data_IF_673248807447
#
_entry.id   IF_673248807447
#
_cell.length_a   1.000
_cell.length_b   1.000
_cell.length_c   1.000
_cell.angle_alpha   90.00
_cell.angle_beta   90.00
_cell.angle_gamma   90.00
#
_symmetry.space_group_name_H-M   'P 1'
#
loop_
_entity.id
_entity.type
_entity.pdbx_description
1 polymer ?
#
# COMPACT_ATOMS: atom_id res chain seq x y z
N UNK A 1 0.30 15.02 55.58
CA UNK A 1 0.21 14.18 57.20
C UNK A 1 0.63 12.60 56.49
N UNK A 2 1.53 12.66 56.66
CA UNK A 2 1.95 11.33 57.81
C UNK A 2 1.50 10.24 57.98
N UNK A 3 2.62 9.16 57.04
CA UNK A 3 3.35 8.64 58.52
C UNK A 3 4.41 7.72 57.84
N UNK A 4 5.54 8.04 58.61
CA UNK A 4 6.18 6.86 58.10
C UNK A 4 6.28 5.90 58.98
N UNK A 5 7.00 4.16 58.89
CA UNK A 5 7.44 3.40 59.65
C UNK A 5 8.15 2.91 59.11
N UNK A 6 9.29 2.69 60.28
CA UNK A 6 10.96 2.59 60.19
C UNK A 6 10.56 1.42 61.26
N UNK A 7 11.37 0.20 61.17
CA UNK A 7 11.34 -0.93 62.54
C UNK A 7 12.78 -1.41 62.30
N UNK A 8 13.50 -2.09 63.05
CA UNK A 8 14.93 -1.65 63.30
C UNK A 8 16.03 -3.08 63.19
N UNK A 9 17.28 -3.28 63.24
CA UNK A 9 18.10 -4.06 63.44
C UNK A 9 17.71 -5.18 64.53
N UNK A 10 18.02 -6.59 64.60
CA UNK A 10 18.87 -6.82 65.56
C UNK A 10 19.65 -8.16 65.39
N UNK A 11 21.29 -7.90 65.94
CA UNK A 11 22.34 -8.23 65.94
C UNK A 11 22.00 -9.15 66.67
N UNK A 12 22.86 -10.85 66.77
CA UNK A 12 22.74 -11.16 67.32
C UNK A 12 24.46 -12.38 67.39
N UNK A 13 25.39 -12.10 68.04
CA UNK A 13 26.56 -12.59 68.48
C UNK A 13 26.40 -13.68 69.31
N UNK A 14 26.76 -15.05 69.36
CA UNK A 14 27.27 -15.71 70.17
C UNK A 14 28.57 -16.68 70.13
N UNK A 15 29.71 -16.11 70.55
CA UNK A 15 30.66 -17.31 70.96
C UNK A 15 30.56 -18.46 71.49
N UNK A 16 30.86 -19.34 71.78
CA UNK A 16 30.79 -20.80 72.55
C UNK A 16 32.83 -21.27 71.76
N UNK A 17 33.48 -21.18 72.92
CA UNK A 17 34.96 -21.70 72.82
C UNK A 17 34.81 -23.09 73.65
N UNK A 18 35.82 -23.64 73.20
CA UNK A 18 37.20 -24.94 74.14
C UNK A 18 36.21 -25.94 74.74
N UNK A 19 37.09 -27.00 73.94
CA UNK A 19 37.75 -28.18 74.66
C UNK A 19 38.27 -29.28 73.54
N UNK A 20 39.22 -29.75 73.23
CA UNK A 20 40.05 -30.19 74.19
C UNK A 20 40.13 -31.80 74.31
N UNK A 21 40.95 -32.89 73.46
CA UNK A 21 41.50 -33.47 74.00
C UNK A 21 42.40 -34.56 72.78
N UNK A 22 43.77 -34.90 72.85
CA UNK A 22 44.45 -35.53 72.33
C UNK A 22 44.19 -37.01 72.14
N UNK A 23 44.96 -37.30 71.16
CA UNK A 23 45.04 -38.80 71.04
C UNK A 23 45.97 -38.88 69.67
N UNK A 24 47.54 -39.52 70.09
CA UNK A 24 48.52 -40.05 69.29
C UNK A 24 48.52 -41.57 68.72
N UNK A 25 48.01 -41.23 67.25
CA UNK A 25 48.56 -42.47 66.29
C UNK A 25 49.02 -41.83 64.59
N UNK A 26 50.94 -42.39 65.54
CA UNK A 26 51.70 -42.52 64.79
C UNK A 26 51.11 -43.48 63.18
N UNK A 27 51.12 -42.94 61.91
CA UNK A 27 51.19 -43.19 60.87
C UNK A 27 52.42 -42.80 59.92
N UNK A 28 52.91 -43.77 59.16
CA UNK A 28 54.17 -43.85 58.19
C UNK A 28 53.67 -42.75 57.23
N UNK A 29 55.28 -41.90 56.99
CA UNK A 29 55.18 -41.13 56.12
C UNK A 29 55.86 -41.91 54.36
N UNK A 30 54.63 -42.14 53.78
CA UNK A 30 55.25 -42.54 52.70
C UNK A 30 55.55 -40.72 51.74
N UNK A 31 57.13 -40.95 52.12
CA UNK A 31 57.33 -39.96 50.30
C UNK A 31 57.28 -40.10 49.19
N UNK A 32 56.02 -39.18 48.94
CA UNK A 32 55.64 -38.86 47.89
C UNK A 32 56.79 -37.62 47.31
N UNK A 33 57.71 -38.99 46.11
CA UNK A 33 58.66 -37.30 45.60
C UNK A 33 58.09 -36.61 44.62
N UNK A 34 58.00 -35.44 45.19
CA UNK A 34 57.57 -34.04 44.63
C UNK A 34 58.57 -33.93 43.61
N UNK A 35 58.11 -34.39 42.25
CA UNK A 35 59.20 -33.62 41.13
C UNK A 35 59.15 -32.61 41.31
N UNK A 36 60.73 -32.03 41.95
CA UNK A 36 60.34 -30.23 41.50
C UNK A 36 60.82 -30.08 40.10
N UNK A 37 59.65 -29.67 39.29
CA UNK A 37 60.05 -29.10 37.96
C UNK A 37 60.94 -28.24 38.13
N UNK A 38 62.23 -28.35 37.70
CA UNK A 38 63.40 -27.42 37.62
C UNK A 38 63.08 -26.06 36.73
N UNK A 39 62.85 -25.04 36.97
CA UNK A 39 62.20 -23.97 36.07
C UNK A 39 63.91 -23.44 35.84
N UNK A 40 63.85 -24.03 34.84
CA UNK A 40 65.37 -22.48 33.77
C UNK A 40 65.49 -21.33 34.68
N UNK A 41 66.04 -20.80 34.69
CA UNK A 41 65.68 -19.31 35.20
C UNK A 41 65.56 -18.59 34.07
N UNK A 42 65.96 -18.76 33.11
CA UNK A 42 66.36 -18.45 31.54
C UNK A 42 65.00 -18.62 30.88
N UNK A 43 63.69 -19.63 30.92
CA UNK A 43 63.31 -19.29 30.48
C UNK A 43 61.99 -17.98 30.31
N UNK A 44 61.30 -17.79 29.24
CA UNK A 44 60.13 -16.78 28.83
C UNK A 44 58.70 -17.23 29.45
N UNK A 45 58.23 -16.78 30.55
CA UNK A 45 56.63 -17.36 30.50
C UNK A 45 55.45 -16.93 29.58
N UNK A 46 55.13 -17.67 28.39
CA UNK A 46 54.41 -17.67 27.32
C UNK A 46 52.89 -18.57 27.73
N UNK A 47 51.98 -17.36 26.81
CA UNK A 47 50.74 -18.07 26.44
C UNK A 47 49.91 -19.07 25.23
N UNK A 48 50.14 -20.07 25.24
CA UNK A 48 50.31 -20.51 23.74
C UNK A 48 48.47 -21.45 23.78
N UNK A 49 48.04 -21.47 22.73
CA UNK A 49 47.01 -22.08 22.11
C UNK A 49 47.40 -22.86 20.76
N UNK A 50 46.01 -24.26 20.68
CA UNK A 50 46.40 -24.88 19.39
C UNK A 50 45.61 -24.43 18.21
N UNK A 51 46.20 -24.28 17.16
CA UNK A 51 45.92 -23.22 16.02
C UNK A 51 45.09 -24.34 15.64
N UNK A 52 43.49 -24.00 15.42
CA UNK A 52 42.59 -25.05 15.01
C UNK A 52 41.78 -24.57 13.59
N UNK A 53 41.39 -24.90 12.48
CA UNK A 53 40.77 -23.91 11.17
C UNK A 53 39.42 -23.51 11.83
N UNK A 54 38.95 -22.66 11.32
CA UNK A 54 37.61 -21.93 11.91
C UNK A 54 37.57 -20.90 10.76
N UNK A 55 36.02 -20.62 10.59
CA UNK A 55 35.54 -19.66 9.92
C UNK A 55 35.97 -18.44 10.30
N UNK A 56 36.61 -17.49 9.09
CA UNK A 56 36.47 -15.71 9.67
C UNK A 56 36.09 -15.18 9.01
N UNK A 57 35.42 -14.00 8.94
CA UNK A 57 34.80 -13.09 8.23
C UNK A 57 35.44 -11.71 8.89
N UNK A 58 35.83 -10.84 7.84
CA UNK A 58 35.98 -9.07 7.92
C UNK A 58 34.25 -8.65 7.41
N UNK A 59 34.19 -7.60 8.81
CA UNK A 59 32.91 -6.83 9.09
C UNK A 59 32.86 -5.69 8.75
N UNK A 60 32.01 -4.79 7.70
CA UNK A 60 32.36 -3.45 7.68
C UNK A 60 30.97 -2.92 8.57
N UNK A 61 31.15 -2.26 9.32
CA UNK A 61 30.15 -1.87 10.38
C UNK A 61 29.11 -0.36 9.53
N UNK A 62 28.00 -0.09 9.58
CA UNK A 62 27.43 1.17 9.46
C UNK A 62 26.34 1.44 10.59
N UNK A 63 26.40 2.41 10.84
CA UNK A 63 24.99 2.95 11.24
C UNK A 63 23.70 4.09 10.77
N UNK A 64 22.65 3.45 11.00
CA UNK A 64 21.47 3.62 10.67
C UNK A 64 20.17 4.27 11.40
N UNK A 65 19.04 4.31 10.99
CA UNK A 65 17.96 4.69 12.09
C UNK A 65 16.99 4.12 11.30
N UNK A 66 16.36 3.05 12.04
CA UNK A 66 14.85 2.39 11.89
C UNK A 66 13.78 3.38 11.50
N UNK A 67 13.15 3.22 10.08
CA UNK A 67 12.22 3.55 9.54
C UNK A 67 10.90 2.53 9.23
N UNK A 68 9.87 3.33 8.87
CA UNK A 68 8.68 2.58 9.00
C UNK A 68 8.62 2.39 7.54
N UNK A 69 7.99 0.86 6.93
CA UNK A 69 8.29 0.58 5.39
C UNK A 69 7.38 1.49 4.86
N UNK A 70 6.13 2.25 5.29
CA UNK A 70 5.02 3.08 4.99
C UNK A 70 4.53 3.77 6.04
N UNK A 71 4.45 5.19 5.99
CA UNK A 71 3.88 6.18 6.39
C UNK A 71 3.37 6.77 5.56
N UNK A 72 1.69 6.49 6.34
CA UNK A 72 0.33 7.50 5.54
C UNK A 72 -0.13 8.73 6.23
N UNK A 73 -0.45 9.69 5.68
CA UNK A 73 -0.82 10.98 6.28
C UNK A 73 -2.27 10.56 5.80
N UNK A 74 -3.18 10.59 6.98
CA UNK A 74 -4.50 10.66 6.48
C UNK A 74 -4.85 11.79 6.35
N UNK A 75 -5.52 12.59 5.09
CA UNK A 75 -6.70 13.33 5.04
C UNK A 75 -7.98 12.95 4.94
N UNK A 76 -8.64 13.88 5.13
CA UNK A 76 -10.10 14.08 4.90
C UNK A 76 -10.70 15.05 4.11
N UNK A 77 -11.27 14.35 2.94
CA UNK A 77 -11.62 15.61 1.97
C UNK A 77 -12.86 16.93 2.35
N UNK A 78 -13.05 16.41 3.89
CA UNK A 78 -13.81 18.03 3.92
C UNK A 78 -13.22 18.26 5.06
N UNK A 79 -13.17 19.40 5.75
CA UNK A 79 -13.05 20.42 6.80
C UNK A 79 -13.26 21.81 7.24
N UNK A 80 -13.62 21.62 8.46
CA UNK A 80 -14.62 22.34 9.20
C UNK A 80 -15.88 22.09 9.48
N UNK A 81 -15.92 20.67 9.42
CA UNK A 81 -17.25 19.96 10.27
C UNK A 81 -16.50 19.21 11.01
N UNK A 82 -17.66 19.37 11.89
CA UNK A 82 -17.35 18.93 13.21
C UNK A 82 -17.39 17.09 13.27
N UNK A 83 -16.31 16.78 14.59
CA UNK A 83 -16.06 15.31 14.65
C UNK A 83 -16.82 14.62 15.63
N UNK A 84 -17.40 13.72 15.05
CA UNK A 84 -18.82 13.30 16.25
C UNK A 84 -18.44 11.81 17.16
N UNK A 85 -17.49 10.98 16.61
CA UNK A 85 -16.67 9.92 16.86
C UNK A 85 -15.20 9.94 16.75
N UNK A 86 -14.07 9.54 17.54
CA UNK A 86 -12.64 8.69 16.85
C UNK A 86 -12.83 7.56 17.59
N UNK A 87 -12.55 6.33 17.06
CA UNK A 87 -12.34 5.09 17.43
C UNK A 87 -11.19 4.28 17.77
N UNK A 88 -9.85 5.57 17.61
CA UNK A 88 -8.51 4.89 17.36
C UNK A 88 -7.46 5.39 18.18
N UNK A 89 -6.80 5.43 18.73
CA UNK A 89 -5.43 6.35 19.96
C UNK A 89 -4.52 5.93 19.44
N UNK A 90 -3.19 6.63 19.70
CA UNK A 90 -2.28 6.40 18.97
C UNK A 90 -1.39 5.25 20.00
N UNK A 91 -0.99 4.37 18.85
CA UNK A 91 0.03 3.23 19.76
C UNK A 91 -1.77 2.00 19.13
N UNK A 92 -2.70 2.10 18.63
CA UNK A 92 -3.49 1.36 18.14
C UNK A 92 -3.29 0.12 16.57
N UNK A 93 -3.64 -0.44 17.20
CA UNK A 93 -3.05 -1.53 15.39
C UNK A 93 -4.54 -1.19 14.38
N UNK A 94 -4.19 -0.46 13.37
CA UNK A 94 -5.36 -0.83 12.19
C UNK A 94 -5.70 -1.20 10.93
N UNK A 95 -6.41 -1.67 10.64
CA UNK A 95 -6.62 -2.07 9.21
C UNK A 95 -7.05 -1.44 8.61
N UNK A 96 -6.72 -1.83 7.10
CA UNK A 96 -6.72 -1.01 5.70
C UNK A 96 -8.43 -0.79 5.44
N UNK A 97 -9.22 0.09 5.66
CA UNK A 97 -10.96 0.41 5.72
C UNK A 97 -11.50 0.37 7.05
N UNK A 98 -10.75 0.30 7.76
CA UNK A 98 -11.28 0.82 9.62
C UNK A 98 -11.54 1.74 9.42
N UNK A 99 -12.49 2.82 10.53
CA UNK A 99 -13.40 3.96 10.45
C UNK A 99 -12.31 4.79 11.80
N UNK A 100 -11.05 5.46 11.29
CA UNK A 100 -10.76 6.31 12.19
C UNK A 100 -11.89 6.87 12.72
N UNK A 101 -12.19 8.00 12.16
CA UNK A 101 -13.45 8.93 13.19
C UNK A 101 -14.34 9.38 12.15
N UNK A 102 -15.55 9.52 12.83
CA UNK A 102 -16.76 10.12 12.04
C UNK A 102 -16.89 11.69 12.01
N UNK A 103 -17.29 12.06 10.82
CA UNK A 103 -18.00 13.15 10.82
C UNK A 103 -19.55 13.59 10.74
N UNK A 104 -19.91 15.11 11.40
CA UNK A 104 -20.84 14.96 11.13
C UNK A 104 -22.09 15.19 9.74
N UNK A 105 -22.92 14.20 10.14
CA UNK A 105 -23.41 14.50 8.28
C UNK A 105 -24.93 15.05 8.48
N UNK A 106 -25.22 15.73 9.70
CA UNK A 106 -26.91 16.27 9.49
C UNK A 106 -27.49 16.87 8.61
N UNK A 107 -26.06 18.19 8.26
CA UNK A 107 -26.37 18.82 6.80
C UNK A 107 -26.31 18.06 5.72
N UNK A 108 -25.65 17.26 5.36
CA UNK A 108 -25.47 16.03 4.38
C UNK A 108 -27.59 15.32 4.19
N UNK A 109 -27.59 14.91 5.52
CA UNK A 109 -28.66 13.72 5.66
C UNK A 109 -29.68 15.14 4.65
N UNK A 110 -29.93 16.35 6.06
CA UNK A 110 -31.22 17.26 5.34
C UNK A 110 -30.86 17.87 4.19
N UNK A 111 -30.20 17.68 3.27
CA UNK A 111 -29.93 18.14 2.23
C UNK A 111 -30.04 16.29 1.11
N UNK A 112 -30.05 15.50 1.23
CA UNK A 112 -30.53 14.18 0.69
C UNK A 112 -31.69 14.27 0.70
N UNK A 113 -32.30 14.74 2.08
CA UNK A 113 -33.65 14.30 2.05
C UNK A 113 -34.77 15.34 1.03
N UNK A 114 -33.97 16.46 0.91
CA UNK A 114 -34.56 17.74 0.06
C UNK A 114 -34.05 17.94 -1.21
N UNK A 115 -33.45 17.00 -1.90
CA UNK A 115 -33.64 16.42 -3.11
C UNK A 115 -33.96 15.05 -3.42
N UNK A 116 -34.14 14.29 -2.36
CA UNK A 116 -34.98 13.28 -2.91
C UNK A 116 -36.31 13.55 -2.81
N UNK A 117 -36.76 14.63 -2.33
CA UNK A 117 -38.31 15.37 -2.18
C UNK A 117 -38.31 16.34 -3.67
N UNK A 118 -37.32 17.17 -4.36
CA UNK A 118 -37.15 17.17 -5.44
C UNK A 118 -37.51 16.47 -6.59
N UNK A 119 -36.76 15.26 -6.36
CA UNK A 119 -36.46 14.53 -7.38
C UNK A 119 -37.96 14.06 -7.99
N UNK A 120 -38.78 13.52 -6.86
CA UNK A 120 -40.37 12.72 -6.68
C UNK A 120 -41.26 14.06 -7.34
N UNK A 121 -40.38 15.56 -6.92
CA UNK A 121 -41.67 16.54 -7.72
C UNK A 121 -41.26 16.33 -9.32
N UNK A 122 -39.72 16.04 -9.60
CA UNK A 122 -39.00 16.13 -11.00
C UNK A 122 -40.18 15.08 -11.69
N UNK A 123 -40.31 13.80 -11.03
CA UNK A 123 -41.04 12.79 -11.99
C UNK A 123 -42.29 12.68 -12.01
N UNK A 124 -42.82 13.26 -11.01
CA UNK A 124 -44.32 14.01 -11.23
C UNK A 124 -44.69 14.36 -12.35
N UNK A 125 -43.76 15.88 -12.83
CA UNK A 125 -43.27 16.55 -13.92
C UNK A 125 -43.31 16.13 -14.73
N UNK A 126 -42.08 14.57 -14.94
CA UNK A 126 -42.08 13.60 -15.61
C UNK A 126 -43.63 12.95 -16.46
N UNK A 127 -44.16 12.03 -15.53
CA UNK A 127 -45.18 11.47 -15.73
C UNK A 127 -46.50 12.77 -16.39
N UNK A 128 -46.47 13.67 -15.82
CA UNK A 128 -47.43 14.99 -16.77
C UNK A 128 -46.90 14.96 -18.10
N UNK A 129 -45.43 15.01 -18.27
CA UNK A 129 -45.23 15.40 -19.69
C UNK A 129 -45.38 14.53 -20.65
N UNK A 130 -45.21 13.51 -20.14
CA UNK A 130 -45.57 11.83 -20.90
C UNK A 130 -47.39 11.81 -21.16
N UNK A 131 -47.79 12.18 -20.17
CA UNK A 131 -49.07 12.06 -20.66
C UNK A 131 -49.60 13.23 -21.57
N UNK A 132 -49.23 14.65 -21.28
CA UNK A 132 -49.28 15.44 -22.31
C UNK A 132 -48.56 14.90 -24.07
N UNK A 133 -47.81 14.32 -24.20
CA UNK A 133 -47.11 13.69 -25.26
C UNK A 133 -48.32 12.50 -26.00
N UNK A 134 -48.86 11.79 -24.63
CA UNK A 134 -49.99 10.50 -25.14
C UNK A 134 -51.23 11.38 -25.77
N UNK A 135 -51.42 12.27 -25.23
CA UNK A 135 -52.58 13.04 -25.87
C UNK A 135 -52.58 13.68 -27.19
N UNK A 136 -50.92 13.90 -27.80
CA UNK A 136 -51.15 14.18 -28.59
C UNK A 136 -51.41 13.09 -29.78
N UNK A 137 -50.85 11.86 -29.37
CA UNK A 137 -50.81 10.75 -30.36
C UNK A 137 -52.32 10.37 -29.66
N UNK A 138 -53.51 10.58 -29.15
CA UNK A 138 -54.36 9.81 -28.59
C UNK A 138 -55.53 10.06 -29.46
N UNK A 139 -56.55 9.26 -28.78
CA UNK A 139 -58.06 8.69 -29.45
C UNK A 139 -58.86 9.87 -29.84
N UNK A 140 -58.45 11.51 -28.79
CA UNK A 140 -58.81 12.38 -29.19
C UNK A 140 -58.50 13.06 -30.55
N UNK A 141 -57.24 12.85 -31.08
CA UNK A 141 -56.54 13.67 -31.81
C UNK A 141 -56.81 12.98 -33.17
N UNK A 142 -56.95 11.19 -33.09
CA UNK A 142 -57.48 10.33 -33.86
C UNK A 142 -58.96 10.74 -34.80
N UNK A 143 -59.78 10.76 -33.96
CA UNK A 143 -61.17 11.41 -33.78
C UNK A 143 -61.59 12.64 -34.83
N UNK A 144 -60.76 13.36 -34.87
CA UNK A 144 -60.54 14.59 -35.25
C UNK A 144 -59.41 14.16 -36.55
N UNK A 145 -58.65 13.16 -36.95
CA UNK A 145 -58.17 13.15 -38.45
C UNK A 145 -59.34 12.64 -39.13
N UNK A 146 -60.33 11.51 -38.51
CA UNK A 146 -61.19 10.83 -38.81
C UNK A 146 -62.54 11.80 -39.35
N UNK A 147 -62.40 12.77 -38.63
CA UNK A 147 -63.82 14.40 -38.98
C UNK A 147 -63.18 14.98 -40.06
N UNK A 148 -61.96 15.54 -40.26
CA UNK A 148 -61.25 15.75 -41.42
C UNK A 148 -61.10 15.13 -42.79
N UNK A 149 -61.17 13.71 -42.77
CA UNK A 149 -60.67 12.80 -43.82
C UNK A 149 -62.09 12.51 -43.97
N UNK A 150 -63.52 12.61 -43.37
CA UNK A 150 -65.16 12.49 -43.49
C UNK A 150 -64.90 13.66 -44.49
N UNK A 151 -64.56 14.87 -44.38
CA UNK A 151 -64.98 16.13 -44.92
C UNK A 151 -64.17 15.92 -46.47
N UNK A 152 -63.20 15.67 -46.50
CA UNK A 152 -62.89 15.37 -47.50
C UNK A 152 -63.11 14.40 -48.60
N UNK A 153 -63.19 13.74 -47.93
CA UNK A 153 -64.96 12.23 -49.00
C UNK A 153 -66.02 12.90 -49.27
N UNK A 154 -66.65 13.83 -48.29
CA UNK A 154 -68.05 14.38 -48.76
C UNK A 154 -67.63 15.87 -49.71
N UNK A 155 -67.04 16.04 -49.78
CA UNK A 155 -66.42 16.95 -50.89
C UNK A 155 -65.96 16.42 -52.09
N UNK A 156 -65.40 15.67 -51.98
CA UNK A 156 -65.12 14.80 -53.62
C UNK A 156 -66.27 14.05 -53.83
N UNK A 157 -67.22 13.33 -53.33
CA UNK A 157 -68.94 12.95 -53.96
C UNK A 157 -69.18 14.39 -54.18
N UNK A 158 -69.17 15.67 -53.66
CA UNK A 158 -69.86 16.49 -54.15
C UNK A 158 -69.51 17.13 -55.53
N UNK A 159 -68.17 17.39 -55.53
CA UNK A 159 -67.55 17.71 -56.66
C UNK A 159 -67.78 17.01 -58.06
N UNK A 160 -68.00 15.38 -57.91
CA UNK A 160 -68.05 14.70 -58.80
C UNK A 160 -69.71 14.69 -59.27
N UNK A 161 -70.60 14.90 -58.30
CA UNK A 161 -71.98 15.61 -58.63
C UNK A 161 -72.12 16.44 -59.21
N UNK A 162 -71.20 17.59 -58.98
CA UNK A 162 -71.51 18.77 -59.93
C UNK A 162 -70.50 18.76 -61.24
N UNK A 163 -69.55 17.77 -61.17
CA UNK A 163 -68.74 17.43 -62.63
C UNK A 163 -70.38 16.71 -63.47
N UNK A 164 -70.83 15.80 -62.76
CA UNK A 164 -71.70 14.84 -63.63
C UNK A 164 -73.38 15.93 -64.65
N UNK A 165 -73.19 16.91 -63.24
CA UNK A 165 -74.30 18.26 -63.85
C UNK A 165 -73.72 18.88 -64.87
N UNK A 166 -72.25 19.67 -64.54
CA UNK A 166 -71.98 20.17 -65.73
C UNK A 166 -71.77 19.32 -67.09
N UNK A 167 -71.24 18.40 -67.10
CA UNK A 167 -71.27 17.47 -68.43
C UNK A 167 -72.14 17.24 -69.11
N UNK A 168 -73.22 17.19 -67.71
CA UNK A 168 -74.52 17.70 -68.96
C UNK A 168 -75.02 18.85 -69.99
N UNK A 169 -74.98 20.09 -68.96
CA UNK A 169 -75.21 20.82 -69.18
C UNK A 169 -74.54 21.76 -70.17
N UNK A 170 -73.31 21.35 -70.01
CA UNK A 170 -72.32 21.42 -71.83
C UNK A 170 -72.69 20.73 -72.58
N UNK A 171 -72.95 19.38 -72.54
CA UNK A 171 -73.64 18.80 -73.67
C UNK A 171 -74.95 19.11 -74.37
N UNK A 172 -76.09 20.21 -73.88
CA UNK A 172 -77.33 20.55 -73.79
C UNK A 172 -77.16 22.11 -74.39
N UNK A 173 -76.05 22.91 -73.85
CA UNK A 173 -75.73 23.76 -74.78
C UNK A 173 -74.53 23.57 -75.20
N UNK A 174 -73.78 22.66 -75.72
CA UNK A 174 -72.78 22.88 -76.88
C UNK A 174 -74.12 21.91 -78.09
N UNK A 175 -75.18 20.92 -78.06
CA UNK A 175 -76.16 20.84 -78.78
C UNK A 175 -77.36 21.84 -79.48
N UNK A 176 -77.60 23.04 -77.93
CA UNK A 176 -78.58 23.90 -78.26
C UNK A 176 -77.79 25.12 -79.08
N UNK A 177 -76.57 24.71 -79.09
CA UNK A 177 -76.01 26.00 -79.82
C UNK A 177 -75.66 25.98 -81.49
N UNK A 178 -75.79 24.41 -81.61
CA UNK A 178 -75.67 23.61 -83.29
C UNK A 178 -76.95 24.20 -83.65
N UNK A 179 -77.95 23.46 -83.06
CA UNK A 179 -79.48 24.36 -83.13
C UNK A 179 -79.81 25.62 -83.46
N UNK A 180 -79.09 26.25 -82.48
CA UNK A 180 -79.45 27.92 -82.54
C UNK A 180 -78.46 28.58 -83.89
N UNK A 181 -77.45 27.88 -84.50
CA UNK A 181 -76.90 28.09 -85.41
C UNK A 181 -77.39 27.99 -86.58
N UNK A 182 -77.77 26.74 -86.65
CA UNK A 182 -78.68 26.10 -87.60
C UNK A 182 -80.48 26.99 -87.82
N UNK A 183 -80.46 27.99 -87.01
CA UNK A 183 -82.16 28.65 -86.89
C UNK A 183 -83.09 27.73 -86.58
N UNK A 184 -82.67 26.68 -85.77
CA UNK A 184 -83.54 25.59 -85.25
C UNK A 184 -84.63 26.13 -83.87
N UNK A 185 -83.52 26.64 -83.10
CA UNK A 185 -84.43 27.16 -81.22
C UNK A 185 -84.04 28.54 -81.43
N UNK A 186 -85.08 28.96 -80.79
CA UNK A 186 -85.60 30.45 -80.04
C UNK A 186 -84.28 30.83 -79.57
N UNK A 187 -84.23 32.20 -79.25
CA UNK A 187 -83.05 32.60 -78.65
C UNK A 187 -82.99 32.68 -77.13
N UNK A 188 -84.02 32.79 -76.71
CA UNK A 188 -84.55 32.53 -74.81
C UNK A 188 -84.72 31.48 -74.76
N UNK A 189 -84.55 30.21 -75.38
CA UNK A 189 -84.42 28.94 -75.44
C UNK A 189 -82.91 28.58 -74.93
N UNK A 190 -81.88 29.10 -75.77
CA UNK A 190 -80.46 29.16 -76.17
C UNK A 190 -79.98 29.72 -75.10
N UNK A 191 -80.32 31.13 -73.97
CA UNK A 191 -80.28 31.52 -73.20
C UNK A 191 -80.32 30.98 -71.88
N UNK A 192 -81.54 30.09 -72.01
CA UNK A 192 -81.67 29.51 -70.95
C UNK A 192 -80.52 28.20 -70.53
N UNK A 193 -80.28 27.98 -71.98
CA UNK A 193 -78.97 26.46 -72.00
C UNK A 193 -77.75 26.97 -71.52
N UNK A 194 -77.32 28.20 -71.98
CA UNK A 194 -76.19 29.32 -71.93
C UNK A 194 -76.03 29.41 -69.98
N UNK A 195 -77.46 29.92 -69.65
CA UNK A 195 -77.43 30.14 -67.93
C UNK A 195 -77.34 28.75 -66.73
N UNK A 196 -78.24 28.01 -67.64
CA UNK A 196 -77.81 26.95 -66.96
C UNK A 196 -76.30 25.80 -66.98
N UNK A 197 -75.59 26.17 -68.02
CA UNK A 197 -74.10 25.99 -68.08
C UNK A 197 -72.94 26.93 -67.25
N UNK A 198 -73.50 28.18 -67.16
CA UNK A 198 -72.89 29.14 -66.67
C UNK A 198 -72.98 28.70 -64.70
N UNK A 199 -73.98 28.40 -64.70
CA UNK A 199 -74.63 27.94 -63.41
C UNK A 199 -73.82 26.83 -63.04
N UNK A 200 -74.21 25.39 -63.80
CA UNK A 200 -73.35 24.54 -63.33
C UNK A 200 -71.72 24.84 -63.34
N UNK A 201 -71.28 25.22 -63.90
CA UNK A 201 -69.68 25.51 -64.10
C UNK A 201 -69.26 26.43 -63.03
N UNK A 202 -70.49 27.37 -62.25
CA UNK A 202 -69.75 28.32 -61.25
C UNK A 202 -70.10 26.98 -59.86
N UNK A 203 -70.80 26.20 -59.87
CA UNK A 203 -71.31 25.10 -59.19
C UNK A 203 -70.32 24.21 -58.84
N UNK A 204 -69.54 23.79 -60.26
CA UNK A 204 -68.22 22.97 -59.59
C UNK A 204 -67.13 23.70 -59.49
N UNK A 205 -66.68 24.95 -59.72
CA UNK A 205 -65.95 25.49 -59.53
C UNK A 205 -65.65 25.99 -57.60
N UNK A 206 -66.88 25.85 -57.30
CA UNK A 206 -67.38 26.62 -56.29
C UNK A 206 -67.23 24.95 -54.97
N UNK A 207 -67.42 24.08 -56.07
CA UNK A 207 -66.96 22.39 -54.94
C UNK A 207 -65.60 21.62 -55.33
N UNK A 208 -65.02 22.55 -56.66
CA UNK A 208 -63.58 22.69 -56.56
C UNK A 208 -62.87 23.25 -55.26
N UNK A 209 -62.94 24.26 -54.83
CA UNK A 209 -62.59 24.91 -53.77
C UNK A 209 -62.57 24.58 -52.61
N UNK A 210 -63.99 24.17 -52.53
CA UNK A 210 -64.77 23.30 -51.17
C UNK A 210 -63.68 22.02 -50.53
N UNK A 211 -63.25 21.52 -51.60
CA UNK A 211 -62.70 20.42 -51.79
C UNK A 211 -61.06 20.59 -51.65
N UNK A 212 -60.48 21.73 -52.33
CA UNK A 212 -59.17 21.90 -51.65
C UNK A 212 -59.04 22.64 -50.75
N UNK A 213 -60.38 23.37 -50.15
CA UNK A 213 -59.93 24.15 -48.59
C UNK A 213 -60.02 22.24 -47.73
N UNK A 214 -60.65 21.34 -47.84
CA UNK A 214 -61.02 19.92 -47.13
C UNK A 214 -59.59 19.53 -47.06
N UNK A 215 -58.92 19.39 -48.34
CA UNK A 215 -57.49 18.96 -48.12
C UNK A 215 -56.77 19.90 -47.39
N UNK A 216 -56.53 21.07 -47.67
CA UNK A 216 -55.67 21.82 -47.16
C UNK A 216 -56.15 21.39 -45.60
N UNK A 217 -56.98 21.59 -44.73
CA UNK A 217 -57.39 21.30 -43.49
C UNK A 217 -56.68 19.98 -43.28
N UNK A 218 -57.17 19.06 -43.89
CA UNK A 218 -56.37 17.54 -43.65
C UNK A 218 -55.10 18.07 -43.47
N UNK A 219 -54.33 18.19 -44.30
CA UNK A 219 -52.64 18.43 -44.48
C UNK A 219 -52.17 18.77 -43.39
N UNK A 220 -52.88 20.24 -43.18
CA UNK A 220 -52.36 21.01 -42.40
C UNK A 220 -52.20 20.50 -41.04
N UNK A 221 -53.32 19.75 -40.98
CA UNK A 221 -53.32 19.15 -39.16
C UNK A 221 -52.16 17.89 -39.33
N UNK A 222 -52.65 17.26 -39.96
CA UNK A 222 -51.86 16.00 -40.22
C UNK A 222 -50.23 15.67 -40.21
N UNK A 223 -49.63 16.93 -41.39
CA UNK A 223 -47.96 17.19 -41.96
C UNK A 223 -47.62 18.30 -40.53
N UNK A 224 -48.21 18.95 -40.28
CA UNK A 224 -47.70 20.27 -39.58
C UNK A 224 -48.32 20.28 -38.24
N UNK A 225 -49.17 20.30 -37.91
CA UNK A 225 -49.61 20.57 -36.41
C UNK A 225 -49.90 19.83 -35.82
N UNK A 226 -49.45 18.34 -36.08
CA UNK A 226 -49.41 17.41 -34.71
C UNK A 226 -47.87 17.09 -34.91
N UNK A 227 -47.21 17.46 -36.28
CA UNK A 227 -45.79 17.10 -35.53
C UNK A 227 -45.17 18.29 -35.17
N UNK A 228 -45.77 19.49 -34.85
CA UNK A 228 -45.13 20.63 -33.79
C UNK A 228 -45.79 20.57 -32.41
N UNK A 229 -47.21 20.01 -32.13
CA UNK A 229 -47.22 19.83 -30.89
C UNK A 229 -46.86 18.30 -30.14
N UNK A 230 -46.43 17.68 -31.35
CA UNK A 230 -45.66 16.45 -30.73
C UNK A 230 -44.33 17.00 -30.51
N UNK A 231 -43.56 17.64 -31.02
CA UNK A 231 -41.98 18.12 -31.28
C UNK A 231 -42.11 19.24 -29.82
N UNK A 232 -43.03 19.67 -29.48
CA UNK A 232 -43.18 20.65 -28.09
C UNK A 232 -43.61 19.81 -27.08
N UNK A 233 -44.16 18.50 -27.10
CA UNK A 233 -44.67 18.20 -26.23
C UNK A 233 -43.05 17.32 -25.68
N UNK A 234 -42.57 16.59 -26.80
CA UNK A 234 -40.99 15.90 -26.58
C UNK A 234 -39.98 16.61 -26.12
N UNK A 235 -39.94 18.01 -26.32
CA UNK A 235 -39.26 19.07 -25.63
C UNK A 235 -39.58 19.13 -24.12
N UNK A 236 -40.51 19.30 -23.57
CA UNK A 236 -41.38 19.42 -22.85
C UNK A 236 -40.71 18.33 -21.85
N UNK A 237 -41.08 16.83 -21.87
CA UNK A 237 -40.50 15.66 -21.37
C UNK A 237 -38.77 15.60 -21.12
N UNK A 238 -37.93 15.77 -22.47
CA UNK A 238 -36.29 16.12 -22.40
C UNK A 238 -36.27 17.20 -21.51
N UNK A 239 -36.50 18.03 -21.68
CA UNK A 239 -36.33 19.16 -20.30
C UNK A 239 -36.80 18.81 -18.74
N UNK A 240 -37.71 17.99 -18.24
CA UNK A 240 -38.23 17.48 -17.34
C UNK A 240 -37.42 16.38 -16.77
N UNK A 241 -37.30 15.70 -18.15
CA UNK A 241 -36.06 14.35 -17.76
C UNK A 241 -34.47 14.94 -17.49
N UNK A 242 -33.75 15.93 -18.12
CA UNK A 242 -32.92 16.91 -18.06
C UNK A 242 -32.61 17.50 -15.89
N UNK A 243 -33.87 17.89 -15.79
CA UNK A 243 -33.96 18.44 -14.41
C UNK A 243 -33.73 17.03 -13.10
N UNK A 244 -33.98 16.22 -13.90
CA UNK A 244 -34.38 15.37 -13.27
C UNK A 244 -32.66 14.56 -12.61
N UNK A 245 -32.41 14.41 -13.96
CA UNK A 245 -31.32 13.70 -14.09
C UNK A 245 -29.69 14.79 -13.43
N UNK A 246 -30.01 16.33 -14.07
CA UNK A 246 -29.28 17.31 -12.58
C UNK A 246 -29.14 16.83 -11.14
N UNK A 247 -30.64 17.16 -10.66
CA UNK A 247 -30.98 16.59 -9.19
C UNK A 247 -30.64 15.44 -8.54
N UNK A 248 -30.46 14.32 -9.97
CA UNK A 248 -29.81 13.15 -9.08
C UNK A 248 -28.53 13.08 -9.23
N UNK A 249 -27.89 13.75 -9.92
CA UNK A 249 -26.21 13.66 -10.40
C UNK A 249 -25.71 14.68 -9.20
N UNK A 250 -26.72 15.84 -8.32
CA UNK A 250 -26.30 16.43 -7.13
C UNK A 250 -26.39 16.07 -6.17
N UNK A 251 -27.91 14.88 -6.00
CA UNK A 251 -27.61 13.85 -4.61
C UNK A 251 -26.55 12.93 -4.91
N UNK A 252 -26.13 12.47 -5.73
CA UNK A 252 -25.07 11.51 -5.90
C UNK A 252 -23.42 11.80 -5.50
N UNK A 253 -23.04 13.42 -5.33
CA UNK A 253 -22.39 14.12 -4.56
C UNK A 253 -22.95 14.04 -2.97
N UNK A 254 -23.69 14.57 -2.49
CA UNK A 254 -23.92 14.22 -1.14
C UNK A 254 -23.69 12.91 -1.18
N UNK A 255 -24.13 11.59 -1.69
CA UNK A 255 -24.17 10.39 -1.00
C UNK A 255 -22.35 9.91 -0.59
N UNK A 256 -21.70 10.53 -1.89
CA UNK A 256 -20.44 10.74 -1.95
C UNK A 256 -19.53 11.13 -0.49
N UNK A 257 -20.45 12.30 -0.45
CA UNK A 257 -19.42 13.26 0.82
C UNK A 257 -20.02 12.60 2.01
N UNK A 258 -21.58 11.69 2.18
CA UNK A 258 -22.11 11.14 3.54
C UNK A 258 -21.05 9.85 3.37
N UNK A 259 -20.42 9.00 2.77
CA UNK A 259 -19.30 8.35 3.02
C UNK A 259 -17.81 8.38 3.03
N UNK A 260 -17.91 9.31 2.14
CA UNK A 260 -16.66 10.43 2.85
C UNK A 260 -16.34 10.72 4.61
N UNK A 261 -17.29 11.08 4.98
CA UNK A 261 -17.39 11.49 6.25
C UNK A 261 -17.03 10.04 7.21
N UNK A 262 -17.31 9.13 6.58
CA UNK A 262 -16.52 8.01 7.62
C UNK A 262 -14.98 8.08 7.44
N UNK A 263 -14.38 8.65 7.68
CA UNK A 263 -12.78 8.59 7.69
C UNK A 263 -12.36 7.07 7.85
N UNK A 264 -11.16 6.32 6.96
CA UNK A 264 -11.18 5.19 6.91
C UNK A 264 -8.99 5.50 6.72
N UNK A 265 -8.77 3.90 7.23
CA UNK A 265 -7.57 3.93 7.12
C UNK A 265 -7.11 3.27 5.94
N UNK A 266 -6.08 4.08 4.90
CA UNK A 266 -5.59 3.67 3.83
C UNK A 266 -4.43 2.42 3.75
N UNK A 267 -4.45 1.80 4.67
CA UNK A 267 -3.18 0.82 4.85
C UNK A 267 -3.54 0.18 6.10
N UNK A 268 -2.46 -1.28 5.92
CA UNK A 268 -2.38 -1.63 7.63
C UNK A 268 -1.58 -0.97 8.26
N UNK A 269 -1.25 -1.03 9.98
CA UNK A 269 -0.43 -0.31 10.43
C UNK A 269 -0.61 -0.34 11.88
N UNK A 270 0.00 0.88 12.15
CA UNK A 270 -0.57 1.38 13.91
C UNK A 270 -0.59 2.94 13.83
N UNK A 271 -1.19 3.44 14.65
CA UNK A 271 -1.43 4.91 14.60
C UNK A 271 -0.19 5.90 15.31
N UNK A 272 0.46 6.42 14.41
CA UNK A 272 1.98 7.26 15.10
C UNK A 272 1.38 8.60 15.80
N UNK A 273 0.66 9.12 14.88
CA UNK A 273 -0.08 10.27 15.69
C UNK A 273 -1.98 10.60 15.34
N UNK A 274 -2.22 11.18 16.73
CA UNK A 274 -3.70 11.27 16.38
C UNK A 274 -4.13 13.20 17.01
N UNK A 275 -4.53 13.89 15.60
CA UNK A 275 -4.45 15.54 15.78
C UNK A 275 -6.07 15.83 15.98
N UNK A 276 -6.55 14.64 15.93
CA UNK A 276 -8.60 14.79 16.10
C UNK A 276 -9.12 14.73 17.58
N UNK A 277 -9.82 15.15 17.99
CA UNK A 277 -10.91 14.82 19.12
C UNK A 277 -11.94 14.44 19.11
N UNK A 278 -12.74 13.87 19.36
CA UNK A 278 -14.14 14.01 19.48
C UNK A 278 -14.52 15.66 20.11
N UNK A 279 -15.73 16.06 19.14
CA UNK A 279 -16.19 17.34 19.48
C UNK A 279 -15.70 18.60 18.99
N UNK A 280 -14.26 18.17 18.21
CA UNK A 280 -13.82 19.66 17.82
C UNK A 280 -13.89 19.59 15.96
N UNK A 281 -13.93 20.82 15.93
CA UNK A 281 -14.28 21.22 14.11
C UNK A 281 -12.79 20.75 13.76
N UNK A 282 -12.89 19.82 12.34
CA UNK A 282 -12.29 19.44 11.72
C UNK A 282 -10.84 20.59 11.10
N UNK A 283 -9.94 20.54 11.08
CA UNK A 283 -8.76 21.59 10.58
C UNK A 283 -8.19 21.58 9.49
N UNK A 284 -7.12 22.04 9.35
CA UNK A 284 -6.31 22.02 7.82
C UNK A 284 -4.92 20.79 8.12
N UNK A 285 -5.50 20.64 9.78
CA UNK A 285 -3.76 19.73 9.52
C UNK A 285 -4.51 18.10 9.55
N UNK A 286 -3.33 17.52 9.67
CA UNK A 286 -3.40 15.89 9.77
C UNK A 286 -4.15 15.30 10.50
N UNK A 287 -5.09 14.73 10.20
CA UNK A 287 -5.84 14.19 11.80
C UNK A 287 -5.26 12.88 11.88
N UNK A 288 -4.45 12.20 11.21
CA UNK A 288 -3.92 10.52 11.88
C UNK A 288 -2.70 10.74 10.60
N UNK A 289 -2.04 10.17 11.86
CA UNK A 289 -0.44 9.75 10.41
C UNK A 289 -0.28 8.08 11.63
N UNK A 290 -0.46 7.41 10.19
CA UNK A 290 -0.20 5.99 10.09
C UNK A 290 0.96 5.14 9.89
N UNK A 291 1.73 4.45 10.30
CA UNK A 291 2.95 3.76 9.72
C UNK A 291 2.52 2.17 9.52
N UNK A 292 3.41 1.56 8.75
CA UNK A 292 3.21 0.09 8.82
C UNK A 292 4.54 -0.04 9.28
N UNK A 293 4.59 -0.83 10.03
CA UNK A 293 5.97 -1.68 11.31
C UNK A 293 5.82 -2.80 11.50
N UNK A 294 5.64 -3.78 10.17
CA UNK A 294 5.35 -5.19 10.05
C UNK A 294 6.81 -5.71 9.49
N UNK A 295 7.01 -4.73 8.62
CA UNK A 295 8.45 -4.87 7.72
C UNK A 295 8.64 -3.14 8.09
N UNK A 296 10.17 -3.10 8.61
CA UNK A 296 10.95 -1.59 9.17
C UNK A 296 12.00 -1.45 8.05
N UNK A 297 12.44 -0.48 7.69
CA UNK A 297 13.45 0.19 6.61
C UNK A 297 14.68 0.53 7.68
N UNK A 298 15.72 0.35 7.11
CA UNK A 298 17.04 1.14 7.79
C UNK A 298 17.76 1.74 6.82
N UNK A 299 17.94 2.79 7.10
CA UNK A 299 18.89 3.75 5.68
C UNK A 299 19.97 4.09 6.70
N UNK A 300 21.21 3.48 5.34
CA UNK A 300 22.51 3.73 6.22
C UNK A 300 23.28 4.31 4.67
N UNK A 301 24.31 4.83 4.87
CA UNK A 301 25.22 5.51 3.89
C UNK A 301 26.39 5.36 3.71
N UNK A 302 26.62 4.15 2.43
CA UNK A 302 27.68 3.55 2.04
C UNK A 302 29.23 3.87 1.21
N UNK A 303 30.07 3.81 1.04
CA UNK A 303 31.31 4.98 0.85
C UNK A 303 31.12 4.10 -0.37
N UNK A 304 31.84 4.87 -1.34
CA UNK A 304 31.58 4.71 -2.91
C UNK A 304 32.72 3.50 -3.09
N UNK A 305 33.34 3.26 -2.57
CA UNK A 305 34.59 2.14 -2.19
C UNK A 305 34.03 0.72 -2.45
N UNK A 306 33.26 0.95 -1.27
CA UNK A 306 32.47 -0.40 -0.67
C UNK A 306 31.35 -0.70 -1.58
N UNK A 307 30.60 -0.03 -2.56
CA UNK A 307 29.38 0.24 -3.06
C UNK A 307 29.43 -0.70 -3.97
N UNK A 308 30.26 -1.06 -4.95
CA UNK A 308 30.40 -1.87 -6.29
C UNK A 308 30.74 -3.57 -5.60
N UNK A 309 30.60 -3.50 -3.90
CA UNK A 309 30.92 -4.82 -3.14
C UNK A 309 29.51 -5.26 -2.57
N UNK A 310 28.79 -4.39 -3.14
CA UNK A 310 27.32 -5.27 -2.32
C UNK A 310 26.12 -4.88 -3.39
N UNK A 311 25.10 -5.79 -3.36
CA UNK A 311 23.66 -6.21 -4.24
C UNK A 311 22.79 -6.24 -3.47
N UNK A 312 21.75 -5.89 -4.47
CA UNK A 312 20.26 -5.99 -3.94
C UNK A 312 20.11 -7.66 -3.79
N UNK A 313 19.71 -7.88 -2.48
CA UNK A 313 19.48 -8.86 -1.75
C UNK A 313 20.29 -9.40 -0.69
N UNK A 314 21.13 -9.30 -0.86
CA UNK A 314 23.00 -9.50 0.09
C UNK A 314 22.09 -9.80 1.36
N UNK A 315 22.17 -10.58 2.47
CA UNK A 315 21.81 -10.66 3.89
C UNK A 315 22.78 -9.89 4.62
N UNK A 316 21.99 -9.39 5.60
CA UNK A 316 22.94 -8.18 6.47
C UNK A 316 22.31 -8.50 7.74
N UNK A 317 24.04 -8.60 8.96
CA UNK A 317 23.62 -9.04 10.13
C UNK A 317 23.48 -7.35 10.93
N UNK A 318 21.70 -7.33 11.56
CA UNK A 318 21.57 -5.96 12.23
C UNK A 318 21.59 -5.80 13.81
N UNK A 319 22.43 -5.32 14.87
CA UNK A 319 22.12 -5.15 16.17
C UNK A 319 21.66 -3.78 16.40
N UNK A 320 20.59 -4.12 17.02
CA UNK A 320 19.28 -2.62 17.04
C UNK A 320 19.76 -2.17 18.87
N UNK A 321 20.57 -0.94 18.96
CA UNK A 321 20.89 -0.67 20.23
C UNK A 321 20.00 -0.88 21.75
N UNK A 322 18.65 -1.00 21.41
CA UNK A 322 17.91 -1.33 22.69
C UNK A 322 17.21 -2.83 22.75
N UNK A 323 18.57 -3.93 21.65
CA UNK A 323 18.42 -5.32 21.91
C UNK A 323 19.92 -5.75 21.75
N UNK A 324 20.51 -5.74 23.38
CA UNK A 324 22.22 -6.09 23.11
C UNK A 324 22.18 -7.16 22.40
N UNK A 325 21.85 -8.35 23.12
CA UNK A 325 21.80 -9.74 22.87
C UNK A 325 21.43 -10.34 21.57
N UNK A 326 20.57 -9.50 21.18
CA UNK A 326 19.39 -9.52 19.75
C UNK A 326 20.01 -9.26 18.11
N UNK A 327 20.50 -9.89 17.79
CA UNK A 327 20.63 -9.94 15.56
C UNK A 327 19.57 -10.21 15.18
N UNK A 328 19.41 -9.41 14.36
CA UNK A 328 18.29 -9.26 13.84
C UNK A 328 18.97 -9.83 12.12
N UNK A 329 18.27 -10.24 11.41
CA UNK A 329 18.73 -10.80 9.72
C UNK A 329 17.76 -9.79 8.87
N UNK A 330 18.66 -9.03 8.03
CA UNK A 330 17.94 -8.01 6.86
C UNK A 330 18.61 -8.46 6.03
N UNK A 331 17.79 -8.04 4.56
CA UNK A 331 18.59 -7.67 3.39
C UNK A 331 18.44 -6.62 2.69
N UNK A 332 19.63 -6.03 1.98
CA UNK A 332 19.69 -5.21 1.10
C UNK A 332 18.41 -4.77 0.14
N UNK A 333 17.33 -4.39 0.55
CA UNK A 333 16.28 -3.84 -0.60
C UNK A 333 16.23 -2.88 -1.94
N UNK A 334 17.16 -2.03 -1.43
CA UNK A 334 17.63 -0.63 -2.26
C UNK A 334 18.86 -0.30 -2.26
N UNK A 335 19.64 -0.02 -3.38
CA UNK A 335 20.97 0.72 -3.63
C UNK A 335 20.32 1.87 -4.27
N UNK A 336 20.52 3.40 -4.00
CA UNK A 336 20.44 4.71 -4.74
C UNK A 336 21.73 4.60 -5.53
N UNK A 337 21.28 4.94 -6.79
CA UNK A 337 22.11 4.94 -8.34
C UNK A 337 22.69 6.42 -7.72
N UNK A 338 22.34 7.03 -7.43
CA UNK A 338 23.47 8.07 -7.47
C UNK A 338 23.79 8.30 -5.72
N UNK A 339 24.95 9.42 -5.70
CA UNK A 339 25.64 9.93 -4.27
C UNK A 339 24.84 11.08 -3.88
N UNK A 340 24.65 10.85 -2.11
CA UNK A 340 25.03 12.40 -1.51
C UNK A 340 26.27 13.36 -1.79
N UNK A 341 25.59 14.52 -1.24
CA UNK A 341 27.02 15.40 -1.49
C UNK A 341 28.00 15.29 -1.16
N UNK A 342 27.92 14.16 -0.02
CA UNK A 342 29.29 13.63 1.32
C UNK A 342 29.89 12.70 0.30
N UNK A 343 29.35 12.30 -0.82
CA UNK A 343 29.81 11.44 -1.35
C UNK A 343 29.76 9.87 -1.21
N UNK A 344 28.73 9.36 -0.14
CA UNK A 344 28.38 8.22 -0.01
C UNK A 344 26.71 8.09 -0.83
N UNK A 345 26.52 6.68 -0.93
CA UNK A 345 24.96 5.98 -1.27
C UNK A 345 24.30 5.80 -0.15
N UNK A 346 22.93 6.23 -0.75
CA UNK A 346 21.70 5.68 0.68
C UNK A 346 21.85 4.23 0.10
N UNK A 347 21.34 3.29 0.96
CA UNK A 347 21.72 1.99 0.89
C UNK A 347 20.05 1.58 1.90
N UNK A 348 19.22 1.08 1.64
CA UNK A 348 18.02 1.03 2.20
C UNK A 348 17.92 -0.75 2.63
N UNK A 349 17.77 -0.97 3.95
CA UNK A 349 17.82 -2.48 4.16
C UNK A 349 16.40 -2.95 5.02
N UNK A 350 16.07 -3.74 4.04
CA UNK A 350 14.12 -4.26 4.75
C UNK A 350 14.86 -5.43 5.96
N UNK A 351 13.92 -5.15 7.43
CA UNK A 351 13.71 -6.41 8.25
C UNK A 351 12.37 -6.49 8.63
N UNK A 352 12.34 -8.03 8.56
CA UNK A 352 10.59 -8.51 9.07
C UNK A 352 10.72 -8.02 10.49
N UNK A 353 9.43 -7.44 11.31
CA UNK A 353 9.01 -7.08 12.94
C UNK A 353 7.99 -7.82 12.48
N UNK A 354 7.58 -9.13 12.87
CA UNK A 354 5.92 -9.83 12.96
C UNK A 354 5.53 -9.77 14.20
N UNK A 355 6.60 -9.22 15.69
CA UNK A 355 6.09 -8.93 16.63
C UNK A 355 5.91 -7.22 16.88
N UNK A 356 5.94 -6.78 16.02
CA UNK A 356 6.10 -5.14 16.70
C UNK A 356 7.80 -4.73 17.41
N UNK A 357 8.66 -5.02 17.45
CA UNK A 357 8.99 -5.11 18.65
C UNK A 357 9.78 -4.19 18.31
N UNK A 358 10.49 -3.91 16.92
CA UNK A 358 11.42 -2.94 16.63
C UNK A 358 10.71 -1.70 16.14
N UNK A 359 10.96 0.01 16.89
CA UNK A 359 10.06 0.52 16.51
C UNK A 359 10.88 1.76 15.77
N UNK A 360 10.16 2.70 15.02
CA UNK A 360 10.37 3.73 14.45
C UNK A 360 11.20 4.37 15.21
N UNK A 361 12.09 4.83 14.56
CA UNK A 361 13.44 6.15 15.53
C UNK A 361 14.45 5.30 15.95
N UNK A 362 14.60 3.95 16.07
CA UNK A 362 15.54 3.51 17.03
C UNK A 362 17.04 3.38 15.85
N UNK A 363 17.91 3.25 16.81
CA UNK A 363 19.14 2.86 16.16
C UNK A 363 19.91 1.67 16.06
N UNK A 364 20.26 1.81 14.53
CA UNK A 364 20.75 0.07 14.08
C UNK A 364 22.19 0.35 13.50
N UNK A 365 22.62 -0.98 14.15
CA UNK A 365 23.80 -1.24 13.61
C UNK A 365 23.97 -2.18 12.41
N UNK A 366 24.41 -2.05 11.29
CA UNK A 366 24.25 -2.67 10.35
C UNK A 366 25.79 -3.48 9.77
N UNK A 367 26.07 -4.46 10.02
CA UNK A 367 26.92 -5.51 9.90
C UNK A 367 27.25 -6.09 8.36
N UNK A 368 28.35 -6.03 7.54
CA UNK A 368 28.25 -6.22 6.26
C UNK A 368 29.88 -7.25 6.18
N UNK A 369 29.34 -8.69 5.37
CA UNK A 369 30.40 -9.01 5.39
C UNK A 369 31.13 -8.71 4.11
N UNK A 370 32.77 -8.10 4.22
CA UNK A 370 33.19 -7.90 3.16
C UNK A 370 34.13 -8.89 2.35
N UNK A 371 34.46 -10.18 3.17
CA UNK A 371 35.46 -11.14 3.21
C UNK A 371 35.12 -12.22 3.95
N UNK A 372 35.20 -13.02 3.81
CA UNK A 372 34.79 -14.69 4.19
C UNK A 372 35.50 -15.71 3.89
N UNK A 373 36.04 -16.47 4.60
CA UNK A 373 36.82 -17.93 4.58
C UNK A 373 36.29 -19.08 5.43
N UNK A 374 35.55 -19.87 4.82
CA UNK A 374 35.47 -21.15 5.68
C UNK A 374 36.57 -22.20 6.08
N UNK A 375 36.78 -22.96 7.29
CA UNK A 375 37.91 -24.00 6.61
C UNK A 375 39.22 -23.63 6.89
N UNK A 376 39.50 -22.19 7.54
CA UNK A 376 40.99 -22.14 7.15
C UNK A 376 41.40 -21.44 8.32
N UNK A 377 43.37 -21.56 8.24
CA UNK A 377 43.74 -21.29 9.66
C UNK A 377 43.95 -19.77 10.10
N UNK A 378 43.64 -19.55 11.88
CA UNK A 378 43.11 -18.32 12.26
C UNK A 378 43.50 -18.22 13.32
N UNK A 379 44.37 -17.33 13.64
CA UNK A 379 45.17 -17.00 14.53
C UNK A 379 44.68 -15.54 15.44
N UNK A 380 45.02 -15.97 16.72
CA UNK A 380 44.84 -14.46 17.47
C UNK A 380 45.60 -13.20 16.67
N UNK A 381 45.35 -11.96 16.54
CA UNK A 381 46.08 -10.79 16.19
C UNK A 381 46.94 -10.17 17.37
N UNK A 382 46.73 -10.81 18.43
CA UNK A 382 48.16 -10.58 19.46
C UNK A 382 49.18 -11.09 19.12
N UNK A 383 49.01 -12.88 18.85
CA UNK A 383 49.97 -13.62 18.50
C UNK A 383 51.58 -12.98 16.91
N UNK A 384 50.42 -12.14 16.30
CA UNK A 384 50.84 -12.00 15.13
C UNK A 384 52.16 -10.45 15.50
N UNK A 385 53.27 -11.20 14.93
CA UNK A 385 53.76 -9.82 15.30
C UNK A 385 54.99 -9.41 13.60
N UNK A 386 55.15 -8.03 13.90
CA UNK A 386 56.20 -8.03 12.30
C UNK A 386 57.48 -7.29 12.61
N UNK A 387 58.16 -7.53 11.75
CA UNK A 387 59.53 -6.91 11.61
C UNK A 387 59.94 -6.71 10.26
N UNK A 388 61.25 -5.77 9.87
CA UNK A 388 61.49 -5.42 8.52
C UNK A 388 61.45 -6.68 7.68
N UNK A 389 61.39 -7.82 7.89
CA UNK A 389 61.42 -9.04 6.62
C UNK A 389 59.73 -9.61 6.60
N UNK A 390 58.81 -9.27 7.20
CA UNK A 390 57.14 -9.29 7.40
C UNK A 390 57.03 -9.72 8.47
N UNK A 391 55.52 -10.16 8.34
CA UNK A 391 54.86 -10.79 9.56
C UNK A 391 55.36 -12.17 10.03
N UNK A 392 55.47 -12.32 11.30
CA UNK A 392 55.63 -13.61 11.76
C UNK A 392 55.16 -13.62 12.88
N UNK A 393 54.98 -15.24 13.56
CA UNK A 393 54.49 -15.58 14.83
C UNK A 393 55.76 -16.21 15.84
N UNK A 394 55.58 -16.34 17.00
CA UNK A 394 55.96 -17.67 17.59
C UNK A 394 55.69 -19.16 17.86
N UNK A 395 56.04 -20.01 17.20
CA UNK A 395 55.50 -21.21 17.89
C UNK A 395 56.29 -22.25 18.98
N UNK A 396 55.64 -22.94 19.68
CA UNK A 396 56.17 -23.90 20.77
C UNK A 396 56.93 -24.91 20.07
N UNK A 397 58.15 -24.99 19.52
CA UNK A 397 58.86 -26.24 19.50
C UNK A 397 59.54 -27.32 20.27
N UNK A 398 58.46 -27.82 21.38
CA UNK A 398 59.39 -28.71 22.46
C UNK A 398 59.68 -27.56 23.53
N UNK A 399 58.97 -26.72 23.78
CA UNK A 399 59.63 -26.06 24.80
C UNK A 399 60.04 -25.03 24.56
N UNK A 400 60.70 -24.53 22.89
CA UNK A 400 61.76 -23.35 22.73
C UNK A 400 60.73 -22.55 21.68
N UNK A 401 60.95 -21.73 21.33
CA UNK A 401 60.30 -20.67 20.91
C UNK A 401 61.18 -20.46 19.16
N UNK A 402 60.10 -21.12 18.24
CA UNK A 402 60.81 -21.06 16.77
C UNK A 402 60.17 -19.98 16.07
N UNK A 403 60.59 -18.65 15.55
CA UNK A 403 60.02 -17.48 14.83
C UNK A 403 59.86 -18.28 13.20
N UNK A 404 58.35 -17.96 12.94
CA UNK A 404 57.99 -18.52 12.01
C UNK A 404 57.52 -16.87 11.10
N UNK A 405 57.73 -17.24 9.47
CA UNK A 405 57.27 -16.01 8.86
C UNK A 405 55.59 -16.33 8.58
N UNK A 406 54.71 -15.50 8.19
CA UNK A 406 53.47 -16.10 7.48
C UNK A 406 52.90 -15.22 7.24
N UNK A 407 52.50 -15.30 5.75
CA UNK A 407 51.51 -14.56 4.99
C UNK A 407 49.97 -14.81 5.50
N UNK A 408 49.05 -13.48 5.54
CA UNK A 408 48.02 -12.85 6.47
C UNK A 408 46.92 -12.62 4.85
N UNK A 409 45.67 -13.08 5.42
CA UNK A 409 44.71 -13.00 4.38
C UNK A 409 43.88 -11.97 5.35
N UNK A 410 42.45 -12.50 5.47
CA UNK A 410 41.46 -11.39 6.19
C UNK A 410 41.75 -11.00 7.58
N UNK A 411 41.39 -10.07 8.26
CA UNK A 411 41.90 -9.71 9.14
C UNK A 411 40.22 -8.92 9.65
N UNK A 412 39.83 -9.57 10.80
CA UNK A 412 38.53 -10.00 11.82
C UNK A 412 38.90 -8.58 12.68
N UNK A 413 40.07 -8.16 12.84
CA UNK A 413 40.21 -7.01 14.50
C UNK A 413 40.87 -7.79 15.01
N UNK A 414 40.03 -9.03 15.64
CA UNK A 414 40.63 -10.03 16.91
C UNK A 414 41.14 -10.66 16.52
N UNK A 415 41.14 -11.62 15.09
CA UNK A 415 41.61 -12.44 14.45
C UNK A 415 42.13 -11.97 13.34
N UNK A 416 43.50 -13.25 12.36
CA UNK A 416 43.73 -12.86 11.19
C UNK A 416 43.73 -14.52 11.21
N UNK A 417 43.10 -14.02 9.28
CA UNK A 417 43.80 -15.61 8.69
C UNK A 417 45.42 -15.80 8.52
N UNK A 418 45.65 -17.10 8.58
CA UNK A 418 47.03 -17.00 8.09
C UNK A 418 46.75 -18.36 6.83
N UNK A 419 47.76 -17.84 5.60
CA UNK A 419 47.19 -18.52 4.04
C UNK A 419 48.77 -19.20 4.12
N UNK A 420 49.88 -18.83 4.27
CA UNK A 420 50.91 -19.44 4.57
C UNK A 420 51.79 -19.47 5.75
N UNK A 421 52.95 -20.64 6.16
CA UNK A 421 53.79 -20.38 7.60
C UNK A 421 53.20 -21.27 8.45
N UNK A 422 52.24 -21.84 8.50
CA UNK A 422 51.70 -22.84 10.06
C UNK A 422 50.65 -23.18 9.40
N UNK A 423 50.95 -24.74 10.28
CA UNK A 423 49.82 -25.14 9.79
C UNK A 423 48.67 -26.12 11.16
N UNK A 424 47.53 -26.78 10.84
CA UNK A 424 46.58 -27.03 12.17
C UNK A 424 47.18 -27.53 13.07
N UNK A 425 47.24 -27.59 14.40
CA UNK A 425 47.75 -28.48 15.49
C UNK A 425 49.36 -27.97 16.30
N UNK A 426 49.55 -26.97 15.58
CA UNK A 426 50.78 -26.31 15.83
C UNK A 426 50.39 -25.39 17.13
N UNK A 427 51.40 -25.30 18.16
CA UNK A 427 50.98 -24.41 18.92
C UNK A 427 51.82 -22.72 19.05
N UNK A 428 50.84 -22.00 19.27
CA UNK A 428 51.71 -20.82 18.68
C UNK A 428 51.22 -19.69 19.98
N UNK A 429 52.28 -18.62 20.36
CA UNK A 429 52.44 -18.26 21.42
C UNK A 429 51.51 -16.62 21.15
N UNK A 430 50.82 -16.47 22.24
CA UNK A 430 49.75 -15.27 22.23
C UNK A 430 50.26 -14.32 23.10
N UNK A 431 50.85 -14.37 24.18
CA UNK A 431 51.17 -13.51 25.39
C UNK A 431 52.78 -13.43 25.27
N UNK A 432 53.41 -12.96 25.59
CA UNK A 432 55.22 -13.51 26.40
C UNK A 432 55.62 -12.64 24.68
N UNK A 433 54.95 -12.98 23.70
CA UNK A 433 55.83 -13.18 22.24
C UNK A 433 56.70 -12.03 22.15
N UNK A 434 55.99 -10.59 22.88
CA UNK A 434 57.20 -9.51 22.07
C UNK A 434 58.47 -9.45 23.11
N UNK A 435 58.74 -10.38 23.93
CA UNK A 435 59.90 -10.47 25.03
C UNK A 435 61.02 -12.09 24.24
N UNK A 436 60.37 -12.64 22.76
CA UNK A 436 61.22 -13.55 22.59
C UNK A 436 62.13 -13.39 21.71
N UNK A 437 63.33 -14.23 21.74
CA UNK A 437 63.94 -14.52 20.50
C UNK A 437 63.98 -15.31 20.22
N UNK A 438 64.34 -16.19 18.72
CA UNK A 438 64.19 -17.62 18.07
C UNK A 438 64.93 -18.30 19.14
N UNK A 439 64.74 -18.95 19.29
CA UNK A 439 65.40 -20.20 19.98
C UNK A 439 65.47 -19.96 21.53
N UNK A 440 64.34 -19.14 22.09
CA UNK A 440 64.60 -18.62 23.49
C UNK A 440 63.94 -20.13 24.17
N UNK A 441 64.03 -20.36 25.45
CA UNK A 441 63.21 -21.96 26.31
C UNK A 441 62.00 -20.98 26.85
N UNK A 442 61.28 -21.69 26.44
CA UNK A 442 59.69 -21.39 27.03
C UNK A 442 59.25 -22.36 27.76
N UNK A 443 58.78 -21.17 28.91
CA UNK A 443 57.59 -21.84 29.73
C UNK A 443 56.29 -21.55 29.82
N UNK A 444 55.59 -22.43 29.43
CA UNK A 444 53.78 -22.18 29.36
C UNK A 444 53.01 -22.06 30.41
N UNK A 445 52.28 -21.08 30.56
CA UNK A 445 51.71 -20.43 31.26
C UNK A 445 50.06 -20.30 31.17
N UNK A 446 49.17 -20.90 32.13
CA UNK A 446 47.52 -21.02 31.64
C UNK A 446 47.29 -18.88 32.25
N UNK A 447 46.47 -18.56 31.19
CA UNK A 447 46.25 -17.42 31.57
C UNK A 447 45.85 -16.67 32.78
N UNK A 448 45.58 -17.48 33.79
CA UNK A 448 46.23 -17.44 35.42
C UNK A 448 47.51 -17.99 36.28
N UNK A 449 48.15 -17.71 35.27
CA UNK A 449 49.92 -17.92 35.53
C UNK A 449 50.35 -19.30 36.13
N UNK A 450 49.40 -20.22 36.38
CA UNK A 450 49.67 -21.70 36.58
C UNK A 450 50.24 -22.09 35.73
N UNK A 451 51.65 -23.10 35.48
CA UNK A 451 51.74 -24.03 34.76
C UNK A 451 51.21 -25.31 34.27
N UNK A 452 51.12 -25.37 33.08
CA UNK A 452 49.91 -25.58 31.83
C UNK A 452 50.70 -27.24 32.55
N UNK A 453 50.18 -28.67 33.04
CA UNK A 453 51.08 -29.43 33.37
C UNK A 453 50.50 -30.26 31.71
N UNK A 454 52.43 -30.70 31.27
CA UNK A 454 51.74 -31.98 29.72
C UNK A 454 51.57 -33.40 30.14
N UNK A 455 50.77 -33.63 30.76
CA UNK A 455 50.45 -35.01 30.79
C UNK A 455 49.61 -35.30 29.76
N UNK A 456 49.80 -35.76 28.94
CA UNK A 456 48.48 -36.63 27.89
C UNK A 456 47.62 -37.41 29.07
N UNK A 457 46.24 -37.32 28.73
CA UNK A 457 44.93 -37.73 29.48
C UNK A 457 45.00 -39.28 28.63
N UNK A 458 45.72 -40.24 29.21
CA UNK A 458 44.94 -41.20 28.42
C UNK A 458 43.71 -41.95 28.93
N UNK A 459 42.00 -41.51 28.38
CA UNK A 459 41.05 -41.88 28.61
C UNK A 459 41.04 -42.99 27.71
N UNK A 460 40.94 -44.51 28.62
CA UNK A 460 40.52 -45.95 28.82
C UNK A 460 39.52 -45.39 28.83
N UNK A 461 38.85 -46.03 27.62
CA UNK A 461 37.58 -46.66 27.50
C UNK A 461 37.38 -47.86 28.26
N UNK A 462 36.61 -48.05 29.39
CA UNK A 462 36.01 -49.81 29.64
C UNK A 462 34.38 -49.05 29.88
N UNK A 463 33.85 -49.63 29.24
CA UNK A 463 32.46 -50.75 29.38
C UNK A 463 31.97 -50.68 30.79
N UNK A 464 30.46 -50.92 31.00
CA UNK A 464 29.73 -52.16 31.47
C UNK A 464 28.16 -51.25 30.64
N UNK A 465 27.74 -52.69 30.55
CA UNK A 465 26.54 -52.63 30.69
C UNK A 465 25.62 -53.50 31.97
N UNK A 466 24.22 -53.42 31.28
CA UNK A 466 23.32 -54.09 32.28
C UNK A 466 22.46 -53.32 33.02
N UNK A 467 21.44 -53.36 33.20
CA UNK A 467 20.30 -53.64 32.71
C UNK A 467 18.87 -52.76 33.18
N UNK A 468 18.13 -53.51 32.58
CA UNK A 468 16.12 -53.81 32.76
C UNK A 468 16.04 -53.09 34.20
N UNK A 469 14.99 -52.16 33.99
CA UNK A 469 13.13 -52.50 34.08
C UNK A 469 12.57 -51.55 33.25
#
# INVERSE_FOLDING_TARGET
MKKRALFPFLAVCAAIAFSGCSSNETVQASSQVSSEVQIDPNSVAVETYIVEKTDISELSMFTGTVTPSETVNVVSPRTGVKVTAVNFDVGDSVKKGDVLFNLDTSDIQNSISVLEASIASADAGIQSAQTALSQVEGSEMQKQIESLKNAVSDAERELKNCEASLNTAKRDFESGQALFNAGAMAKTEFENLKTAYDTADRTYQAAQDALDTANYNYNLLTTKTIEENRQVAEDNLNSAIAQKNSQTAQMRSYQKDLTDSNVTSPINGVVLERNVTEGSMLGAETPFVIINIDTVKIEINVSGEMINSIHVGDPVQIKISSYSDKVFEGSISTIAPGSNSDGTFPVTIDIQNPGGEIKSGMFAQVNFVKSQSADTIVVDRAAVLVDTSGEYVYINDNGTAKKIYIETGIDSGDKIQVLSGIEEGMEVVINGNSYLNDGDSLRVVTGDGELKDSTPELNGDMSKSEGAE
#
